data_IF_951320811316
#
_entry.id   IF_951320811316
#
_cell.length_a   1.000
_cell.length_b   1.000
_cell.length_c   1.000
_cell.angle_alpha   90.00
_cell.angle_beta   90.00
_cell.angle_gamma   90.00
#
_symmetry.space_group_name_H-M   'P 1'
#
loop_
_entity.id
_entity.type
_entity.pdbx_description
1 polymer ?
#
# COMPACT_ATOMS: atom_id res chain seq x y z
N UNK A 1 33.52 -3.54 -73.90
CA UNK A 1 33.09 -2.43 -73.82
C UNK A 1 32.54 -2.09 -72.44
N UNK A 2 32.56 -1.24 -71.10
CA UNK A 2 32.30 -0.89 -70.17
C UNK A 2 30.93 0.40 -70.43
N UNK A 3 29.39 -0.32 -68.91
CA UNK A 3 28.80 0.60 -69.86
C UNK A 3 28.81 1.39 -68.16
N UNK A 4 28.61 2.79 -68.58
CA UNK A 4 28.84 3.78 -67.31
C UNK A 4 27.35 3.72 -66.43
N UNK A 5 27.38 3.74 -65.62
CA UNK A 5 25.98 3.64 -65.01
C UNK A 5 25.94 5.31 -64.06
N UNK A 6 24.88 5.84 -64.83
CA UNK A 6 24.18 7.00 -63.97
C UNK A 6 23.97 7.07 -62.85
N UNK A 7 24.35 7.36 -61.86
CA UNK A 7 23.73 7.53 -60.54
C UNK A 7 22.96 9.03 -60.37
N UNK A 8 21.93 8.68 -60.28
CA UNK A 8 20.91 9.57 -60.03
C UNK A 8 20.97 10.88 -58.95
N UNK A 9 21.75 11.67 -58.46
CA UNK A 9 22.05 12.27 -57.49
C UNK A 9 20.60 12.11 -56.31
N UNK A 10 20.49 11.94 -55.20
CA UNK A 10 19.35 12.07 -54.45
C UNK A 10 18.86 13.04 -54.21
N UNK A 11 17.29 13.51 -54.51
CA UNK A 11 16.66 14.90 -54.11
C UNK A 11 16.65 15.12 -52.92
N UNK A 12 17.11 16.42 -52.81
CA UNK A 12 17.20 16.84 -51.34
C UNK A 12 15.89 17.49 -50.85
N UNK A 13 14.71 16.53 -50.52
CA UNK A 13 13.81 17.42 -50.16
C UNK A 13 13.78 18.22 -49.06
N UNK A 14 13.89 19.55 -49.12
CA UNK A 14 13.94 20.35 -47.98
C UNK A 14 12.44 20.18 -46.97
N UNK A 15 12.10 19.29 -46.35
CA UNK A 15 10.92 18.78 -45.57
C UNK A 15 11.46 18.04 -43.81
N UNK A 16 12.99 18.21 -44.28
CA UNK A 16 13.43 17.44 -42.43
C UNK A 16 13.29 17.80 -41.65
N UNK A 17 13.39 19.42 -41.56
CA UNK A 17 13.29 20.24 -39.93
C UNK A 17 11.69 20.30 -39.59
N UNK A 18 10.68 20.09 -40.87
CA UNK A 18 9.47 19.80 -40.15
C UNK A 18 8.85 18.49 -39.75
N UNK A 19 9.34 17.80 -40.32
CA UNK A 19 9.65 16.15 -40.11
C UNK A 19 9.80 15.87 -38.94
N UNK A 20 10.88 16.44 -38.11
CA UNK A 20 11.35 16.45 -36.89
C UNK A 20 10.84 17.33 -35.86
N UNK A 21 10.20 18.33 -35.94
CA UNK A 21 9.45 18.91 -35.57
C UNK A 21 7.76 18.04 -34.84
N UNK A 22 7.70 17.45 -35.98
CA UNK A 22 6.40 16.96 -35.98
C UNK A 22 6.98 15.85 -35.24
N UNK A 23 7.67 15.02 -34.82
CA UNK A 23 8.03 14.07 -34.35
C UNK A 23 8.69 14.12 -32.86
N UNK A 24 8.99 15.65 -32.59
CA UNK A 24 9.37 15.63 -31.19
C UNK A 24 7.50 16.47 -30.72
N UNK A 25 7.08 16.84 -31.17
CA UNK A 25 5.09 16.66 -31.01
C UNK A 25 4.96 15.39 -30.17
N UNK A 26 4.97 14.87 -31.54
CA UNK A 26 3.94 13.74 -31.61
C UNK A 26 4.65 12.62 -30.16
N UNK A 27 6.12 12.80 -29.82
CA UNK A 27 6.97 11.94 -28.85
C UNK A 27 6.44 13.11 -27.73
N UNK A 28 6.36 14.30 -27.28
CA UNK A 28 5.73 15.27 -25.70
C UNK A 28 4.56 14.72 -25.89
N UNK A 29 3.57 14.21 -26.21
CA UNK A 29 2.80 13.68 -26.28
C UNK A 29 2.19 12.63 -25.85
N UNK A 30 3.22 11.72 -26.38
CA UNK A 30 3.33 10.45 -26.12
C UNK A 30 3.66 9.83 -24.29
N UNK A 31 5.11 10.87 -24.29
CA UNK A 31 5.74 11.05 -22.90
C UNK A 31 5.05 11.31 -21.78
N UNK A 32 3.71 12.54 -22.14
CA UNK A 32 2.51 13.14 -21.24
C UNK A 32 1.71 11.98 -21.03
N UNK A 33 1.33 10.93 -22.01
CA UNK A 33 0.31 10.19 -21.91
C UNK A 33 0.98 9.27 -20.88
N UNK A 34 2.21 8.75 -20.57
CA UNK A 34 2.72 7.80 -20.37
C UNK A 34 2.91 8.32 -18.75
N UNK A 35 3.64 9.42 -18.60
CA UNK A 35 3.52 10.52 -17.41
C UNK A 35 2.18 10.18 -16.39
N UNK A 36 1.06 10.41 -17.19
CA UNK A 36 0.11 9.95 -16.65
C UNK A 36 -0.37 9.08 -16.07
N UNK A 37 0.21 7.61 -16.98
CA UNK A 37 -0.22 6.58 -16.63
C UNK A 37 0.44 6.22 -15.46
N UNK A 38 1.80 6.73 -15.32
CA UNK A 38 3.06 6.57 -14.13
C UNK A 38 2.27 6.89 -12.84
N UNK A 39 1.53 8.06 -12.73
CA UNK A 39 0.85 9.00 -11.72
C UNK A 39 -0.02 8.26 -11.44
N UNK A 40 -1.11 7.22 -12.46
CA UNK A 40 -1.90 6.25 -11.96
C UNK A 40 -1.56 5.17 -11.05
N UNK A 41 -0.36 4.53 -11.95
CA UNK A 41 0.09 3.19 -11.35
C UNK A 41 0.67 3.31 -9.80
N UNK A 42 1.30 4.90 -9.69
CA UNK A 42 1.85 5.45 -7.80
C UNK A 42 0.54 5.18 -7.11
N UNK A 43 -0.47 6.16 -7.52
CA UNK A 43 -1.76 6.30 -6.62
C UNK A 43 -2.03 4.83 -6.58
N UNK A 44 -2.68 3.91 -7.41
CA UNK A 44 -2.96 2.18 -7.07
C UNK A 44 -2.15 1.85 -6.30
N UNK A 45 -0.62 1.88 -6.36
CA UNK A 45 0.18 1.25 -5.73
C UNK A 45 0.06 1.75 -3.82
N UNK A 46 -0.12 2.64 -3.97
CA UNK A 46 -0.47 3.32 -2.87
C UNK A 46 -1.95 2.94 -1.72
N UNK A 47 -2.73 2.80 -2.88
CA UNK A 47 -4.20 2.17 -1.98
C UNK A 47 -4.06 1.09 -1.84
N UNK A 48 -3.24 0.15 -2.68
CA UNK A 48 -2.72 -1.17 -2.97
C UNK A 48 -1.82 -1.65 -1.17
N UNK A 49 -0.91 -0.76 -0.40
CA UNK A 49 -0.27 -0.71 0.30
C UNK A 49 -0.93 -0.71 1.33
N UNK A 50 -1.72 0.65 1.32
CA UNK A 50 -2.99 0.86 3.01
C UNK A 50 -3.43 -0.23 3.24
N UNK A 51 -3.80 -1.09 1.82
CA UNK A 51 -5.44 -1.94 2.10
C UNK A 51 -4.49 -2.93 2.52
N UNK A 52 -3.12 -3.29 1.90
CA UNK A 52 -2.30 -4.99 2.80
C UNK A 52 -1.52 -4.47 4.04
N UNK A 53 -1.53 -3.39 4.79
CA UNK A 53 -1.28 -3.04 5.49
C UNK A 53 -2.58 -3.12 6.52
N UNK A 54 -3.76 -2.48 6.32
CA UNK A 54 -4.70 -2.98 7.29
C UNK A 54 -5.52 -4.56 7.29
N UNK A 55 -5.14 -4.65 6.32
CA UNK A 55 -5.31 -6.33 6.48
C UNK A 55 -4.45 -7.06 7.21
N UNK A 56 -3.24 -6.91 7.19
CA UNK A 56 -1.96 -7.61 7.88
C UNK A 56 -2.39 -7.17 9.45
N UNK A 57 -2.87 -5.61 9.62
CA UNK A 57 -3.49 -5.53 11.06
C UNK A 57 -4.36 -6.23 11.69
N UNK A 58 -4.99 -6.16 10.47
CA UNK A 58 -6.60 -7.05 11.22
C UNK A 58 -6.55 -8.74 11.43
N UNK A 59 -5.05 -9.30 10.20
CA UNK A 59 -5.51 -10.31 10.77
C UNK A 59 -4.19 -10.64 12.07
N UNK A 60 -3.27 -9.81 11.92
CA UNK A 60 -2.47 -9.73 13.45
C UNK A 60 -3.53 -9.78 14.88
N UNK A 61 -4.54 -9.19 14.55
CA UNK A 61 -5.57 -8.88 15.86
C UNK A 61 -6.35 -10.53 15.68
N UNK A 62 -6.97 -10.46 14.81
CA UNK A 62 -7.48 -11.60 14.64
C UNK A 62 -7.30 -13.08 15.41
N UNK A 63 -5.80 -13.02 14.81
CA UNK A 63 -4.74 -14.34 15.26
C UNK A 63 -4.75 -14.04 16.79
N UNK A 64 -4.56 -12.86 18.15
CA UNK A 64 -4.29 -12.98 19.05
C UNK A 64 -5.46 -13.47 19.51
N UNK A 65 -6.85 -12.80 19.20
CA UNK A 65 -8.23 -12.96 19.54
C UNK A 65 -8.00 -15.09 19.50
N UNK A 66 -7.76 -15.80 18.55
CA UNK A 66 -8.04 -16.94 18.50
C UNK A 66 -7.23 -17.75 19.19
N UNK A 67 -5.71 -17.10 19.62
CA UNK A 67 -4.68 -17.18 20.41
C UNK A 67 -5.32 -17.68 22.13
N UNK A 68 -6.59 -16.87 22.20
CA UNK A 68 -7.34 -16.13 23.73
C UNK A 68 -8.73 -16.74 23.66
N UNK A 69 -9.13 -17.84 23.09
CA UNK A 69 -11.12 -17.29 22.57
C UNK A 69 -11.85 -17.39 23.84
N UNK A 70 -10.93 -18.24 24.79
CA UNK A 70 -12.09 -17.77 26.23
C UNK A 70 -12.98 -16.37 27.05
N UNK A 71 -11.79 -15.29 26.01
CA UNK A 71 -12.31 -14.06 26.15
C UNK A 71 -12.72 -13.20 25.10
N UNK A 72 -12.29 -14.03 23.92
CA UNK A 72 -12.37 -13.29 22.25
C UNK A 72 -13.91 -13.85 22.24
N UNK A 73 -14.62 -15.23 22.38
CA UNK A 73 -16.29 -15.25 22.28
C UNK A 73 -17.21 -15.18 23.40
N UNK A 74 -16.41 -14.01 24.60
CA UNK A 74 -17.43 -13.64 25.55
C UNK A 74 -18.16 -12.36 24.88
N UNK A 75 -19.63 -12.27 24.68
CA UNK A 75 -20.17 -11.64 23.81
C UNK A 75 -20.52 -10.22 24.52
N UNK A 76 -20.11 -10.14 26.17
CA UNK A 76 -20.68 -8.95 26.62
C UNK A 76 -19.44 -8.24 26.49
N UNK A 77 -19.36 -6.97 26.17
CA UNK A 77 -18.45 -6.10 26.02
C UNK A 77 -17.92 -5.28 27.30
N UNK A 78 -18.55 -5.45 28.10
CA UNK A 78 -17.76 -5.40 29.58
C UNK A 78 -16.32 -6.10 30.30
N UNK A 79 -16.55 -7.51 29.51
CA UNK A 79 -15.56 -8.51 29.95
C UNK A 79 -14.72 -9.26 28.71
N UNK A 80 -14.95 -8.37 27.47
CA UNK A 80 -14.28 -8.88 26.58
C UNK A 80 -13.73 -7.44 26.28
N UNK A 81 -12.28 -7.48 26.15
CA UNK A 81 -11.31 -6.19 25.36
C UNK A 81 -11.52 -6.26 24.17
N UNK A 82 -11.72 -7.27 23.79
CA UNK A 82 -11.32 -6.77 21.89
C UNK A 82 -12.90 -6.39 21.46
N UNK A 83 -13.56 -6.11 22.58
CA UNK A 83 -15.00 -5.58 21.87
C UNK A 83 -14.97 -3.68 22.58
N UNK A 84 -14.10 -3.09 22.11
CA UNK A 84 -13.41 -2.11 22.53
C UNK A 84 -14.37 -0.97 21.56
N UNK A 85 -15.70 0.28 22.45
CA UNK A 85 -15.76 1.02 22.03
C UNK A 85 -15.09 2.09 21.48
N UNK A 86 -14.79 2.51 20.59
CA UNK A 86 -14.15 4.14 20.34
C UNK A 86 -14.41 5.14 21.15
N UNK A 87 -15.63 4.84 21.82
CA UNK A 87 -15.86 5.87 23.37
C UNK A 87 -15.36 5.74 24.31
N UNK A 88 -14.30 4.35 24.74
CA UNK A 88 -13.58 4.16 26.06
C UNK A 88 -12.44 5.11 25.84
N UNK A 89 -11.85 5.72 26.76
CA UNK A 89 -11.06 5.94 26.33
C UNK A 89 -9.43 4.94 26.38
N UNK A 90 -8.35 4.77 26.19
CA UNK A 90 -7.46 4.28 25.85
C UNK A 90 -7.31 3.61 26.96
N UNK A 91 -7.28 2.17 27.17
CA UNK A 91 -7.16 1.58 28.16
C UNK A 91 -5.75 1.46 29.49
N UNK A 92 -6.61 2.18 30.49
CA UNK A 92 -5.21 2.96 31.00
C UNK A 92 -4.11 2.37 31.13
N UNK A 93 -2.75 3.27 31.05
CA UNK A 93 -1.27 2.61 30.78
C UNK A 93 -1.31 1.11 30.63
N UNK A 94 -0.70 0.63 30.16
CA UNK A 94 -0.44 -0.97 30.44
C UNK A 94 -0.30 -1.17 31.47
N UNK A 95 -0.49 -2.08 32.49
CA UNK A 95 0.09 -2.15 33.91
C UNK A 95 1.15 -3.40 34.11
N UNK A 96 1.53 -4.54 32.78
CA UNK A 96 2.27 -5.10 32.57
C UNK A 96 2.52 -5.57 31.29
N UNK A 97 3.72 -5.77 30.52
CA UNK A 97 3.92 -6.24 29.52
C UNK A 97 3.97 -7.56 29.50
N UNK A 98 2.88 -8.52 28.81
CA UNK A 98 2.87 -9.63 28.67
C UNK A 98 4.36 -10.38 28.20
N UNK A 99 5.33 -9.56 27.45
CA UNK A 99 6.34 -10.36 27.23
C UNK A 99 7.58 -10.27 28.29
N UNK A 100 7.74 -9.38 28.90
CA UNK A 100 8.81 -9.34 30.31
C UNK A 100 7.61 -9.89 31.65
N UNK A 101 6.52 -9.48 31.77
CA UNK A 101 5.99 -10.02 32.55
C UNK A 101 4.88 -11.66 32.56
N UNK A 102 4.87 -12.29 32.95
CA UNK A 102 3.45 -13.49 32.59
C UNK A 102 2.38 -13.01 32.87
N UNK A 103 1.28 -12.52 31.97
CA UNK A 103 -0.11 -11.97 32.42
C UNK A 103 -0.23 -12.68 32.95
N UNK A 104 -1.32 -13.25 34.12
CA UNK A 104 -1.37 -13.90 35.35
C UNK A 104 -3.03 -14.37 34.63
N UNK A 105 -4.11 -13.58 33.60
CA UNK A 105 -4.93 -14.47 33.70
C UNK A 105 -5.12 -13.77 31.69
N UNK A 106 -6.17 -14.33 31.30
CA UNK A 106 -6.42 -14.17 30.06
C UNK A 106 -7.02 -13.15 29.74
N UNK A 107 -7.81 -12.67 30.47
CA UNK A 107 -8.22 -10.95 30.55
C UNK A 107 -6.82 -9.99 30.77
N UNK A 108 -6.20 -10.16 31.26
CA UNK A 108 -5.11 -9.58 30.90
C UNK A 108 -3.72 -9.55 29.66
N UNK A 109 -4.22 -10.87 29.20
CA UNK A 109 -3.78 -11.12 27.79
C UNK A 109 -4.08 -9.93 26.42
N UNK A 110 -5.31 -10.02 26.99
CA UNK A 110 -6.48 -9.66 25.98
C UNK A 110 -6.29 -7.69 26.03
N UNK A 111 -6.55 -6.97 27.23
CA UNK A 111 -5.77 -6.07 27.34
C UNK A 111 -4.62 -5.77 26.61
N UNK A 112 -3.42 -6.12 27.02
CA UNK A 112 -2.09 -5.97 26.94
C UNK A 112 -2.48 -6.12 25.03
N UNK A 113 -2.99 -7.55 24.40
CA UNK A 113 -3.17 -7.41 22.40
C UNK A 113 -3.37 -6.47 21.99
N UNK A 114 -5.01 -5.63 22.38
CA UNK A 114 -5.35 -4.71 22.08
C UNK A 114 -4.79 -3.00 22.27
N UNK A 115 -3.96 -3.32 23.09
CA UNK A 115 -3.16 -2.09 23.88
C UNK A 115 -2.13 -2.01 23.08
N UNK A 116 -1.26 -2.78 22.79
CA UNK A 116 -0.38 -2.82 21.21
C UNK A 116 -0.49 -2.61 20.10
N UNK A 117 -1.66 -3.66 19.84
CA UNK A 117 -2.13 -3.60 18.58
C UNK A 117 -3.26 -1.94 17.93
N UNK A 118 -3.38 -1.18 19.45
CA UNK A 118 -3.90 0.04 18.78
C UNK A 118 -2.70 1.50 19.06
N UNK A 119 -1.74 1.35 19.47
CA UNK A 119 0.03 1.48 19.07
C UNK A 119 0.37 1.53 17.69
N UNK A 120 -0.10 0.57 17.29
CA UNK A 120 0.17 0.27 15.48
C UNK A 120 -0.45 0.44 14.24
N UNK A 121 -1.88 0.87 14.74
CA UNK A 121 -2.74 1.71 13.61
C UNK A 121 -3.21 2.63 13.72
#
# INVERSE_FOLDING_TARGET
MRARSHRRPPEAAGSTLIEILVSIVILSFGLLGMAGLQATALRNNREARQQASAVRLATDLAERMRGNPGVALRTNPGSNPYLQSRTRAAPAAIAADCVVARCATPDRVAVWDIGEWLQRV
#
